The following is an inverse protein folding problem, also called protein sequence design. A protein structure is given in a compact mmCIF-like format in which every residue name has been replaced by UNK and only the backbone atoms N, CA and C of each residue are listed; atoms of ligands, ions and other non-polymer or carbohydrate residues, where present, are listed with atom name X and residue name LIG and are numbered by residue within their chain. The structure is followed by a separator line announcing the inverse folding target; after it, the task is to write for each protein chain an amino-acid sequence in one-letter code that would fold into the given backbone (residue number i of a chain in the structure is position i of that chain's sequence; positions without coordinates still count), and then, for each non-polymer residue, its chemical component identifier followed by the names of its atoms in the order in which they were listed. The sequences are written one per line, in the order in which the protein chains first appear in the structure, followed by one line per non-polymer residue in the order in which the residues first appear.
data_IF_254611087334
#
_entry.id   IF_254611087334
#
_cell.length_a   1.000
_cell.length_b   1.000
_cell.length_c   1.000
_cell.angle_alpha   90.00
_cell.angle_beta   90.00
_cell.angle_gamma   90.00
#
_symmetry.space_group_name_H-M   'P 1'
#
loop_
_entity.id
_entity.type
_entity.pdbx_description
1 polymer ?
#
# COMPACT_ATOMS: atom_id res chain seq x y z
N UNK A 1 -7.60 0.43 7.95
CA UNK A 1 -6.70 1.51 7.96
C UNK A 1 -7.15 2.32 8.63
N UNK A 2 -6.99 2.64 10.10
CA UNK A 2 -7.55 3.20 11.00
C UNK A 2 -7.21 5.01 10.91
N UNK A 3 -8.08 5.62 9.81
CA UNK A 3 -7.51 7.07 9.19
C UNK A 3 -7.66 8.18 10.33
N UNK A 4 -8.24 7.63 11.38
CA UNK A 4 -8.09 8.59 13.07
C UNK A 4 -6.36 8.75 13.27
N UNK A 5 -5.76 8.29 13.42
CA UNK A 5 -4.60 7.87 13.79
C UNK A 5 -3.64 9.72 13.06
N UNK A 6 -3.92 9.92 11.68
CA UNK A 6 -3.98 11.39 11.43
C UNK A 6 -4.37 12.16 11.82
N UNK A 7 -5.77 11.99 12.35
CA UNK A 7 -6.02 13.51 12.96
C UNK A 7 -5.43 14.54 13.95
N UNK A 8 -4.69 13.51 14.52
CA UNK A 8 -3.71 14.36 15.42
C UNK A 8 -2.56 13.99 15.61
N UNK A 9 -1.65 14.61 14.24
CA UNK A 9 -0.39 14.12 13.64
C UNK A 9 0.49 14.98 14.70
N UNK A 10 2.16 14.58 15.29
CA UNK A 10 2.82 14.60 15.92
C UNK A 10 3.49 16.25 15.62
N UNK A 11 3.97 16.85 16.15
CA UNK A 11 4.83 18.02 15.92
C UNK A 11 5.56 17.88 15.28
N UNK A 12 6.58 16.38 15.52
CA UNK A 12 7.64 15.65 14.42
C UNK A 12 7.10 15.75 13.42
N UNK A 13 6.13 14.80 13.18
CA UNK A 13 5.73 13.96 11.70
C UNK A 13 5.24 15.64 10.92
N UNK A 14 4.83 16.49 11.45
CA UNK A 14 4.77 18.03 10.57
C UNK A 14 5.81 18.32 10.28
N UNK A 15 7.13 18.35 11.10
CA UNK A 15 8.45 19.10 10.47
C UNK A 15 9.09 17.90 9.50
N UNK A 16 8.96 16.54 9.49
CA UNK A 16 9.27 15.70 8.76
C UNK A 16 8.83 16.15 7.03
N UNK A 17 7.37 16.06 7.24
CA UNK A 17 6.90 16.94 6.15
C UNK A 17 6.89 17.75 5.55
N UNK A 18 7.19 18.73 6.57
CA UNK A 18 7.98 20.19 6.09
C UNK A 18 9.27 20.19 5.09
N UNK A 19 10.12 18.88 5.71
CA UNK A 19 11.14 19.12 5.24
C UNK A 19 11.41 17.92 3.79
N UNK A 20 10.53 16.94 3.75
CA UNK A 20 10.61 16.13 2.56
C UNK A 20 9.69 17.12 1.62
N UNK A 21 8.53 17.95 1.88
CA UNK A 21 8.01 18.38 0.94
C UNK A 21 9.20 20.05 0.56
N UNK A 22 9.30 20.73 1.13
CA UNK A 22 10.82 21.22 1.42
C UNK A 22 11.64 21.09 0.39
N UNK A 23 12.13 19.82 0.51
CA UNK A 23 13.46 19.19 -0.11
C UNK A 23 13.51 18.57 -1.19
N UNK A 24 11.64 18.34 -1.87
CA UNK A 24 11.36 17.90 -3.09
C UNK A 24 10.66 19.26 -3.78
N UNK A 25 10.29 20.29 -3.88
CA UNK A 25 9.78 21.57 -4.23
C UNK A 25 11.72 22.30 -4.43
N UNK A 26 12.51 22.23 -3.74
CA UNK A 26 13.66 22.83 -3.82
C UNK A 26 14.60 21.88 -4.95
N UNK A 27 14.40 20.45 -5.57
CA UNK A 27 14.83 19.11 -6.33
C UNK A 27 14.13 20.01 -7.41
N UNK A 28 13.14 19.77 -7.64
CA UNK A 28 11.86 20.43 -9.06
C UNK A 28 12.42 22.01 -9.16
N UNK A 29 12.91 22.79 -7.88
CA UNK A 29 13.26 23.88 -8.83
C UNK A 29 14.59 23.94 -9.58
N UNK A 30 15.54 23.14 -8.54
CA UNK A 30 16.88 23.23 -9.23
C UNK A 30 17.13 22.34 -10.85
N UNK A 31 15.65 21.06 -11.17
CA UNK A 31 15.38 20.87 -12.55
C UNK A 31 14.66 22.18 -13.35
N UNK A 32 13.87 23.08 -12.95
CA UNK A 32 13.48 23.90 -13.47
C UNK A 32 14.24 24.80 -14.11
N UNK A 33 15.10 24.82 -13.08
CA UNK A 33 16.43 26.31 -13.19
C UNK A 33 17.46 25.73 -14.37
N UNK A 34 16.88 24.49 -14.23
CA UNK A 34 18.65 23.80 -15.61
C UNK A 34 17.52 23.95 -16.82
N UNK A 35 16.01 23.64 -17.10
CA UNK A 35 15.34 23.72 -18.22
C UNK A 35 15.06 25.12 -18.52
N UNK A 36 15.58 26.46 -18.08
CA UNK A 36 15.05 27.77 -18.45
C UNK A 36 13.51 27.54 -17.78
N UNK A 37 12.49 27.00 -17.35
CA UNK A 37 11.33 27.12 -17.22
C UNK A 37 11.32 28.24 -16.38
N UNK A 38 10.01 29.20 -16.94
CA UNK A 38 9.92 30.53 -15.93
C UNK A 38 8.72 30.37 -14.60
N UNK A 39 8.81 29.21 -14.50
CA UNK A 39 7.89 28.55 -13.07
C UNK A 39 9.30 28.32 -12.01
N UNK A 40 10.50 28.32 -12.43
CA UNK A 40 11.39 28.15 -11.70
C UNK A 40 11.18 29.07 -9.93
N UNK A 41 11.28 30.08 -10.10
CA UNK A 41 10.81 31.18 -8.83
C UNK A 41 10.17 31.02 -8.08
N UNK A 42 8.54 30.80 -8.27
CA UNK A 42 7.14 30.07 -7.68
C UNK A 42 7.76 28.98 -6.97
N UNK A 43 8.67 27.68 -7.42
CA UNK A 43 8.72 26.61 -6.91
C UNK A 43 9.51 27.14 -5.83
N UNK A 44 10.98 27.88 -6.17
CA UNK A 44 11.75 28.32 -4.56
C UNK A 44 10.95 28.65 -3.98
N UNK A 45 10.27 29.66 -4.01
CA UNK A 45 9.55 30.49 -2.94
C UNK A 45 8.47 29.90 -2.35
N UNK A 46 8.02 28.77 -2.66
CA UNK A 46 6.74 27.69 -2.39
C UNK A 46 7.42 27.17 -1.24
N UNK A 47 8.68 25.85 -2.16
CA UNK A 47 9.76 25.54 -0.84
C UNK A 47 10.21 26.02 0.21
N UNK A 48 10.73 27.50 -0.18
CA UNK A 48 11.46 28.11 1.21
C UNK A 48 10.59 28.58 2.14
N UNK A 49 8.78 28.96 1.49
CA UNK A 49 7.83 29.18 2.17
C UNK A 49 7.26 28.09 3.42
N UNK A 50 7.18 27.03 2.79
CA UNK A 50 6.76 26.07 3.10
C UNK A 50 7.72 24.94 4.28
N UNK A 51 9.35 25.49 3.90
CA UNK A 51 10.28 24.93 4.75
C UNK A 51 10.52 25.95 6.06
N UNK A 52 10.58 27.09 5.65
CA UNK A 52 9.87 27.83 6.51
C UNK A 52 8.91 28.09 8.18
N UNK A 53 7.83 27.74 6.84
CA UNK A 53 6.42 27.28 7.70
C UNK A 53 6.89 26.53 8.59
N UNK A 54 6.97 24.98 8.42
CA UNK A 54 8.02 23.82 9.34
C UNK A 54 8.35 24.25 10.35
N UNK A 55 8.94 25.33 9.91
CA UNK A 55 10.42 26.12 11.18
C UNK A 55 9.96 26.73 12.36
N UNK A 56 9.16 27.40 11.80
CA UNK A 56 8.25 28.59 12.84
C UNK A 56 7.22 28.37 13.36
N UNK A 57 6.36 27.43 12.27
CA UNK A 57 4.99 27.31 12.56
C UNK A 57 4.25 26.08 12.14
N UNK A 58 4.76 24.89 12.64
CA UNK A 58 4.12 23.26 12.26
C UNK A 58 2.85 23.49 12.11
N UNK A 59 2.62 23.59 13.11
CA UNK A 59 0.60 23.46 13.40
C UNK A 59 -0.09 24.54 11.33
N UNK A 60 0.34 25.24 10.68
CA UNK A 60 0.35 26.08 10.14
C UNK A 60 0.42 24.85 8.50
N UNK A 61 0.87 23.99 8.71
CA UNK A 61 1.20 22.99 7.63
C UNK A 61 0.32 21.86 7.63
N UNK A 62 -0.40 21.61 8.85
CA UNK A 62 -1.32 21.10 9.34
C UNK A 62 -2.61 20.40 8.07
N UNK A 63 -3.40 21.30 7.36
CA UNK A 63 -4.46 21.16 6.73
C UNK A 63 -3.93 20.82 5.54
N UNK A 64 -2.70 21.22 4.78
CA UNK A 64 -1.65 20.80 3.83
C UNK A 64 -1.63 19.28 4.30
N UNK A 65 -1.00 18.76 5.49
CA UNK A 65 -0.76 17.85 5.68
C UNK A 65 -1.88 16.50 5.46
N UNK A 66 -3.49 17.49 6.24
CA UNK A 66 -4.33 16.36 6.23
C UNK A 66 -4.75 16.37 4.66
N UNK A 67 -4.98 17.23 3.80
CA UNK A 67 -5.19 16.80 2.38
C UNK A 67 -4.10 15.75 1.55
N UNK A 68 -2.85 15.92 2.01
CA UNK A 68 -1.86 15.52 1.46
C UNK A 68 -2.10 13.64 1.65
N UNK A 69 -2.09 13.39 3.22
CA UNK A 69 -2.34 11.91 3.29
C UNK A 69 -4.00 11.18 2.69
N UNK A 70 -4.71 12.25 3.15
CA UNK A 70 -6.30 12.10 2.09
C UNK A 70 -6.43 10.96 0.75
N UNK A 71 -5.28 11.93 0.20
CA UNK A 71 -4.88 11.72 -1.31
C UNK A 71 -4.34 10.30 -1.71
N UNK A 72 -2.62 10.32 -0.19
CA UNK A 72 -2.03 9.50 -0.32
C UNK A 72 -2.56 7.86 -0.39
N UNK A 73 -3.73 8.35 0.47
CA UNK A 73 -4.54 7.13 1.41
C UNK A 73 -5.50 6.46 0.38
N UNK A 74 -5.74 7.24 -0.56
CA UNK A 74 -6.78 6.58 -1.89
C UNK A 74 -6.07 6.11 -3.06
N UNK A 75 -4.54 6.70 -3.27
CA UNK A 75 -3.20 6.30 -3.66
C UNK A 75 -2.95 5.23 -3.58
N UNK A 76 -3.07 4.85 -2.25
CA UNK A 76 -2.06 3.43 -1.63
C UNK A 76 -3.21 2.66 -1.57
N UNK A 77 -4.67 2.58 -1.54
CA UNK A 77 -5.62 1.36 -1.82
C UNK A 77 -5.80 1.26 -3.12
N UNK A 78 -6.11 2.11 -3.72
CA UNK A 78 -5.50 2.02 -5.88
C UNK A 78 -4.46 0.87 -5.84
N UNK A 79 -3.37 1.34 -5.17
CA UNK A 79 -1.95 0.47 -5.17
C UNK A 79 -2.55 -0.95 -4.94
N UNK A 80 -2.79 -1.25 -3.68
CA UNK A 80 -3.32 -2.52 -3.26
C UNK A 80 -4.11 -3.35 -3.84
N UNK A 81 -5.33 -3.10 -4.80
CA UNK A 81 -6.01 -3.53 -5.58
C UNK A 81 -4.71 -3.64 -7.03
N UNK A 82 -4.17 -3.09 -7.07
CA UNK A 82 -3.02 -3.38 -8.79
C UNK A 82 -2.03 -4.16 -8.17
N UNK A 83 -1.82 -4.65 -7.21
CA UNK A 83 -0.59 -5.58 -6.64
C UNK A 83 -1.51 -6.80 -6.51
N UNK A 84 -2.33 -6.65 -5.96
CA UNK A 84 -3.27 -8.08 -5.95
C UNK A 84 -4.26 -8.58 -7.22
N UNK A 85 -4.29 -7.60 -8.26
CA UNK A 85 -4.76 -7.76 -9.60
C UNK A 85 -3.70 -8.48 -9.85
N UNK A 86 -2.11 -8.15 -10.40
CA UNK A 86 -1.12 -8.30 -10.92
C UNK A 86 -1.00 -9.42 -10.23
N UNK A 87 -0.68 -9.65 -9.30
CA UNK A 87 -0.40 -11.20 -8.45
C UNK A 87 -1.64 -12.21 -9.29
N UNK A 88 -2.43 -11.78 -9.23
CA UNK A 88 -3.69 -12.72 -9.30
C UNK A 88 -3.71 -12.99 -10.61
N UNK A 89 -3.68 -12.14 -12.06
CA UNK A 89 -3.76 -12.70 -13.06
C UNK A 89 -2.90 -12.66 -13.71
N UNK A 90 -1.28 -12.54 -13.29
CA UNK A 90 0.05 -12.91 -13.77
C UNK A 90 0.53 -13.65 -13.09
N UNK A 91 -0.02 -14.00 -12.01
CA UNK A 91 0.90 -15.44 -10.80
C UNK A 91 -0.23 -16.46 -10.97
N UNK A 92 -1.12 -16.43 -10.43
CA UNK A 92 -2.04 -17.38 -9.56
C UNK A 92 -2.94 -17.93 -10.97
N UNK A 93 -3.55 -17.15 -11.68
CA UNK A 93 -4.26 -17.51 -12.96
C UNK A 93 -3.80 -18.24 -13.86
N UNK A 94 -2.57 -17.86 -14.79
CA UNK A 94 -1.55 -18.74 -15.59
C UNK A 94 -1.22 -20.31 -14.98
N UNK A 95 -0.99 -19.69 -13.45
CA UNK A 95 -0.41 -21.26 -12.66
C UNK A 95 -1.64 -22.10 -12.78
N UNK A 96 -2.91 -21.61 -12.51
CA UNK A 96 -4.67 -22.19 -12.39
C UNK A 96 -4.63 -23.15 -14.03
N UNK A 97 -4.00 -22.00 -14.93
CA UNK A 97 -4.65 -22.87 -16.17
C UNK A 97 -4.10 -23.58 -16.53
N UNK A 98 -2.47 -23.57 -16.15
CA UNK A 98 -1.58 -24.69 -16.41
C UNK A 98 -1.96 -26.02 -15.65
N UNK A 99 -2.10 -25.72 -14.83
CA UNK A 99 -2.65 -27.14 -13.98
C UNK A 99 -3.79 -27.50 -14.83
N UNK A 100 -5.37 -26.72 -15.28
CA UNK A 100 -6.37 -27.09 -15.71
C UNK A 100 -6.31 -27.72 -17.26
N UNK A 101 -4.75 -27.48 -17.83
CA UNK A 101 -4.33 -27.79 -19.32
C UNK A 101 -3.45 -29.20 -19.00
N UNK A 102 -2.86 -29.25 -17.71
CA UNK A 102 -2.35 -30.70 -17.57
C UNK A 102 -3.51 -31.67 -16.62
N UNK A 103 -4.96 -31.34 -16.21
CA UNK A 103 -5.74 -32.25 -16.07
C UNK A 103 -5.19 -32.40 -14.05
N UNK A 104 -4.86 -31.63 -13.56
CA UNK A 104 -3.88 -32.06 -12.35
C UNK A 104 -5.31 -30.75 -11.26
N UNK A 105 -6.21 -31.76 -10.80
CA UNK A 105 -7.39 -30.98 -9.81
C UNK A 105 -7.00 -31.85 -8.63
N UNK A 106 -6.01 -30.17 -8.10
CA UNK A 106 -5.99 -30.48 -6.91
C UNK A 106 -6.75 -30.24 -5.55
N UNK A 107 -8.07 -29.89 -5.87
CA UNK A 107 -9.19 -29.91 -4.83
C UNK A 107 -10.67 -31.00 -5.12
N UNK A 108 -10.12 -32.06 -6.01
CA UNK A 108 -11.02 -33.25 -5.97
C UNK A 108 -12.45 -32.67 -6.24
N UNK A 109 -12.39 -31.55 -7.47
CA UNK A 109 -13.42 -30.72 -7.63
C UNK A 109 -14.78 -31.40 -8.48
N UNK A 110 -14.25 -32.49 -8.99
CA UNK A 110 -14.99 -33.11 -9.55
C UNK A 110 -16.09 -33.89 -8.68
N UNK A 111 -17.38 -33.48 -9.00
CA UNK A 111 -18.45 -34.39 -8.34
C UNK A 111 -18.68 -36.15 -8.81
N UNK A 112 -18.10 -36.74 -8.27
CA UNK A 112 -18.41 -38.41 -8.43
C UNK A 112 -19.83 -39.04 -7.89
N UNK A 113 -20.76 -39.16 -9.13
CA UNK A 113 -22.27 -39.26 -8.40
C UNK A 113 -22.48 -40.64 -8.32
N UNK A 114 -21.15 -41.63 -8.05
CA UNK A 114 -21.26 -43.30 -7.84
C UNK A 114 -20.26 -43.33 -6.97
N UNK A 115 -19.71 -42.09 -6.03
CA UNK A 115 -19.49 -42.24 -5.06
C UNK A 115 -20.63 -42.47 -3.57
N UNK A 116 -20.17 -43.55 -3.10
CA UNK A 116 -21.55 -43.43 -1.50
C UNK A 116 -20.56 -42.59 -0.33
N UNK A 117 -19.33 -41.72 -0.73
CA UNK A 117 -18.85 -40.82 0.31
C UNK A 117 -17.38 -40.21 -0.21
N UNK A 118 -17.62 -38.80 0.21
CA UNK A 118 -15.93 -38.51 -0.02
C UNK A 118 -15.40 -37.43 0.80
N UNK A 119 -15.60 -38.40 1.88
CA UNK A 119 -14.73 -38.80 3.21
C UNK A 119 -13.34 -39.16 3.28
N UNK A 120 -12.30 -38.36 3.32
CA UNK A 120 -11.20 -39.57 3.03
C UNK A 120 -10.65 -39.89 4.43
N UNK A 121 -10.63 -40.92 5.13
CA UNK A 121 -9.84 -41.15 6.29
C UNK A 121 -8.27 -40.89 6.16
N UNK A 122 -8.55 -40.23 7.43
CA UNK A 122 -7.37 -39.78 8.15
C UNK A 122 -7.15 -40.37 8.97
N UNK A 123 -5.65 -40.37 9.30
CA UNK A 123 -4.93 -41.51 10.00
C UNK A 123 -5.69 -41.09 12.13
N UNK A 124 -5.57 -41.60 12.60
CA UNK A 124 -6.14 -41.22 13.86
C UNK A 124 -5.24 -40.82 14.69
N UNK A 125 -5.73 -39.30 14.79
CA UNK A 125 -4.69 -37.85 15.47
C UNK A 125 -4.32 -38.90 16.97
N UNK A 126 -2.59 -38.47 17.16
CA UNK A 126 -2.42 -38.80 18.37
C UNK A 126 -2.88 -37.79 19.33
N UNK A 127 -3.43 -38.67 20.52
CA UNK A 127 -4.36 -37.95 21.40
C UNK A 127 -3.31 -37.18 21.79
N UNK A 128 -2.11 -37.33 22.43
CA UNK A 128 -1.43 -36.32 23.04
C UNK A 128 -0.65 -35.42 22.26
N UNK A 129 -0.80 -35.11 21.29
CA UNK A 129 -0.82 -33.82 20.17
C UNK A 129 -1.89 -32.76 19.65
N UNK A 130 -3.50 -33.45 20.31
CA UNK A 130 -4.48 -32.79 20.65
C UNK A 130 -4.23 -31.95 22.08
N UNK A 131 -3.95 -32.77 22.98
CA UNK A 131 -3.58 -31.83 24.27
C UNK A 131 -3.29 -30.48 24.40
N UNK A 132 -2.11 -30.65 23.57
CA UNK A 132 -1.38 -29.04 23.49
C UNK A 132 -1.80 -27.85 22.16
N UNK A 133 -2.93 -27.92 22.15
CA UNK A 133 -3.36 -26.94 20.89
C UNK A 133 -3.58 -25.72 21.48
N UNK A 134 -4.37 -25.73 22.58
CA UNK A 134 -4.87 -24.37 23.38
C UNK A 134 -3.85 -24.35 24.69
#
# INVERSE_FOLDING_TARGET
MDIRKFANPTEKDLRVFAWVLGGLLAFFGLLSWRKSGAAWPTLWGCGALSALLGLVWPRGIHPVFQVWIRVASVIAAVNTFVIMAILYYGVFTPAALWMRLRGIDLLDRAIEPERDSYWKETEPADSARLERQF
#
